data_IF_247467599058
#
_entry.id   IF_247467599058
#
_cell.length_a   1.000
_cell.length_b   1.000
_cell.length_c   1.000
_cell.angle_alpha   90.00
_cell.angle_beta   90.00
_cell.angle_gamma   90.00
#
_symmetry.space_group_name_H-M   'P 1'
#
loop_
_entity.id
_entity.type
_entity.pdbx_description
1 polymer ?
#
# COMPACT_ATOMS: atom_id res chain seq x y z
N UNK A 1 -29.67 -6.09 -1.75
CA UNK A 1 -31.36 -5.76 -1.55
C UNK A 1 -31.10 -3.82 -1.00
N UNK A 2 -31.95 -3.18 -1.55
CA UNK A 2 -31.70 -1.66 -0.90
C UNK A 2 -32.65 -1.70 0.28
N UNK A 3 -32.51 -1.13 1.37
CA UNK A 3 -33.42 -1.07 2.64
C UNK A 3 -34.84 -0.55 2.05
N UNK A 4 -35.81 -1.06 2.57
CA UNK A 4 -37.24 -0.43 2.46
C UNK A 4 -37.36 1.09 3.08
N UNK A 5 -36.48 1.40 3.92
CA UNK A 5 -36.13 2.89 4.70
C UNK A 5 -35.55 3.74 3.63
N UNK A 6 -34.58 2.85 3.22
CA UNK A 6 -34.04 3.90 1.95
C UNK A 6 -34.89 4.54 0.69
N UNK A 7 -35.30 3.56 0.51
CA UNK A 7 -36.32 3.67 -0.74
C UNK A 7 -37.28 4.96 -0.21
N UNK A 8 -37.79 4.49 0.99
CA UNK A 8 -38.97 5.68 1.48
C UNK A 8 -38.15 6.77 1.68
N UNK A 9 -37.00 7.11 2.06
CA UNK A 9 -36.44 8.23 1.96
C UNK A 9 -36.05 9.04 0.81
N UNK A 10 -35.85 8.62 0.26
CA UNK A 10 -35.38 8.96 -1.55
C UNK A 10 -36.55 9.29 -2.36
N UNK A 11 -37.77 8.44 -2.00
CA UNK A 11 -39.55 8.86 -2.46
C UNK A 11 -39.88 10.33 -1.94
N UNK A 12 -39.37 10.49 -0.52
CA UNK A 12 -39.97 11.59 0.50
C UNK A 12 -38.98 12.70 -0.89
N UNK A 13 -37.65 12.52 -0.39
CA UNK A 13 -37.07 13.91 -0.89
C UNK A 13 -36.95 14.38 -2.02
N UNK A 14 -37.38 12.84 -2.85
CA UNK A 14 -37.79 13.51 -4.94
C UNK A 14 -39.38 14.32 -4.38
N UNK A 15 -39.63 13.61 -3.65
CA UNK A 15 -41.85 14.82 -3.68
C UNK A 15 -41.10 16.30 -3.39
N UNK A 16 -40.29 16.66 -1.77
CA UNK A 16 -40.30 17.82 -1.77
C UNK A 16 -39.27 18.33 -2.64
N UNK A 17 -38.39 17.99 -3.30
CA UNK A 17 -37.77 18.50 -4.73
C UNK A 17 -38.08 19.14 -5.56
N UNK A 18 -39.05 17.97 -6.34
CA UNK A 18 -40.04 18.59 -7.41
C UNK A 18 -41.29 19.48 -7.19
N UNK A 19 -41.59 19.55 -5.82
CA UNK A 19 -42.54 20.39 -5.36
C UNK A 19 -41.67 21.94 -5.96
N UNK A 20 -40.28 22.00 -4.84
CA UNK A 20 -39.90 23.21 -4.87
C UNK A 20 -39.53 23.61 -6.04
N UNK A 21 -39.08 22.82 -7.01
CA UNK A 21 -38.91 23.04 -9.08
C UNK A 21 -39.69 24.15 -9.46
N UNK A 22 -40.73 24.22 -8.67
CA UNK A 22 -42.16 24.55 -9.09
C UNK A 22 -41.86 26.17 -9.11
N UNK A 23 -41.29 26.12 -8.25
CA UNK A 23 -40.99 27.97 -7.85
C UNK A 23 -39.38 28.04 -8.01
N UNK A 24 -39.04 28.90 -9.03
CA UNK A 24 -37.58 29.18 -9.41
C UNK A 24 -37.06 30.33 -8.70
N UNK A 25 -38.39 31.39 -8.48
CA UNK A 25 -37.55 33.17 -7.55
C UNK A 25 -37.49 32.74 -6.66
N UNK A 26 -38.06 31.14 -6.20
CA UNK A 26 -37.61 31.27 -4.68
C UNK A 26 -39.40 30.92 -3.97
N UNK A 27 -38.93 30.59 -2.93
CA UNK A 27 -40.33 29.85 -1.95
C UNK A 27 -40.05 29.58 -0.71
N UNK A 28 -41.12 29.78 0.43
CA UNK A 28 -40.85 29.67 1.94
C UNK A 28 -41.55 27.93 2.17
N UNK A 29 -41.10 27.42 3.47
CA UNK A 29 -41.36 26.31 3.97
C UNK A 29 -42.77 26.39 4.23
N UNK A 30 -43.79 26.87 4.63
CA UNK A 30 -45.65 26.91 4.46
C UNK A 30 -45.56 26.62 3.05
N UNK A 31 -45.60 26.93 2.07
CA UNK A 31 -45.63 26.53 0.45
C UNK A 31 -45.16 25.38 0.34
N UNK A 32 -44.25 24.70 0.46
CA UNK A 32 -43.59 23.33 0.69
C UNK A 32 -44.71 21.95 1.72
N UNK A 33 -45.00 22.69 2.49
CA UNK A 33 -46.05 22.08 3.60
C UNK A 33 -47.30 21.94 2.93
N UNK A 34 -47.72 23.01 2.07
CA UNK A 34 -48.73 22.57 1.82
C UNK A 34 -49.41 22.06 0.43
N UNK A 35 -48.40 21.93 -0.38
CA UNK A 35 -48.40 21.32 -1.47
C UNK A 35 -47.57 19.96 -1.47
N UNK A 36 -47.10 19.67 -0.58
CA UNK A 36 -46.15 18.04 -0.83
C UNK A 36 -47.40 17.51 0.33
N UNK A 37 -47.63 16.15 -0.67
CA UNK A 37 -48.26 15.51 -0.43
C UNK A 37 -48.36 14.37 0.99
N UNK A 38 -47.33 14.61 1.26
CA UNK A 38 -46.77 13.57 2.22
C UNK A 38 -45.45 13.13 3.32
N UNK A 39 -44.92 14.77 3.32
CA UNK A 39 -43.65 14.94 4.57
C UNK A 39 -43.89 15.56 5.54
N UNK A 40 -43.73 14.97 6.75
CA UNK A 40 -43.56 15.61 8.01
C UNK A 40 -42.98 16.81 8.04
N UNK A 41 -43.48 17.95 8.76
CA UNK A 41 -42.79 19.15 9.11
C UNK A 41 -41.35 19.46 9.02
N UNK A 42 -41.17 18.26 9.94
CA UNK A 42 -39.39 18.17 10.69
C UNK A 42 -38.79 17.61 9.27
N UNK A 43 -39.22 16.85 8.28
CA UNK A 43 -38.80 16.38 7.43
C UNK A 43 -38.55 17.25 6.09
N UNK A 44 -39.51 18.35 6.07
CA UNK A 44 -38.80 19.25 5.29
C UNK A 44 -38.00 20.56 5.62
N UNK A 45 -38.19 21.04 7.29
CA UNK A 45 -37.00 21.47 7.62
C UNK A 45 -35.42 21.23 7.55
N UNK A 46 -35.87 19.35 7.64
CA UNK A 46 -33.98 19.04 7.56
C UNK A 46 -33.69 19.32 6.36
N UNK A 47 -34.69 18.81 5.18
CA UNK A 47 -34.25 19.13 3.79
C UNK A 47 -33.72 20.62 3.35
N UNK A 48 -34.37 21.39 4.04
CA UNK A 48 -33.74 22.52 3.67
C UNK A 48 -32.94 23.07 3.89
N UNK A 49 -32.33 22.55 5.35
CA UNK A 49 -30.93 22.77 5.78
C UNK A 49 -29.89 22.63 5.55
N UNK A 50 -30.12 20.76 4.70
CA UNK A 50 -28.82 20.19 3.81
C UNK A 50 -28.83 21.10 2.95
N UNK A 51 -29.82 21.55 2.23
CA UNK A 51 -29.53 22.27 0.56
C UNK A 51 -29.04 23.76 0.87
N UNK A 52 -29.10 24.31 1.92
CA UNK A 52 -28.40 25.05 2.35
C UNK A 52 -27.23 25.08 2.56
N UNK A 53 -26.68 24.13 3.92
CA UNK A 53 -25.57 23.48 4.20
C UNK A 53 -24.77 23.52 3.01
N UNK A 54 -25.16 22.23 1.59
CA UNK A 54 -24.75 22.36 0.41
C UNK A 54 -24.65 23.36 -0.62
N UNK A 55 -24.96 24.98 -0.48
CA UNK A 55 -24.69 25.78 -1.06
C UNK A 55 -25.87 26.12 -2.34
N UNK A 56 -26.69 24.64 -2.17
CA UNK A 56 -27.94 24.72 -2.99
C UNK A 56 -29.03 26.04 -3.06
N UNK A 57 -29.19 26.03 -1.87
CA UNK A 57 -30.25 27.31 -1.55
C UNK A 57 -29.62 28.47 -0.30
N UNK A 58 -30.31 29.12 -0.41
CA UNK A 58 -29.56 30.40 0.20
C UNK A 58 -31.04 30.90 1.04
N UNK A 59 -31.15 30.94 2.46
CA UNK A 59 -32.10 31.23 3.30
C UNK A 59 -32.02 32.80 3.19
N UNK A 60 -32.99 34.05 3.05
CA UNK A 60 -32.89 35.09 3.19
C UNK A 60 -33.94 35.15 4.23
N UNK A 61 -33.82 36.09 5.30
CA UNK A 61 -34.91 36.29 6.35
C UNK A 61 -35.51 37.87 6.05
N UNK A 62 -36.76 37.69 5.69
CA UNK A 62 -37.86 38.98 5.67
C UNK A 62 -38.93 39.11 6.75
N UNK A 63 -38.68 39.86 7.80
CA UNK A 63 -39.72 39.59 8.63
C UNK A 63 -39.14 38.08 9.20
N UNK A 64 -40.72 37.86 9.96
CA UNK A 64 -40.55 36.78 10.87
C UNK A 64 -40.90 35.77 9.66
N UNK A 65 -40.77 35.42 8.84
CA UNK A 65 -40.42 34.44 7.44
C UNK A 65 -39.72 34.23 7.16
N UNK A 66 -39.23 32.68 6.44
CA UNK A 66 -38.05 32.34 5.48
C UNK A 66 -38.23 32.14 4.57
N UNK A 67 -37.71 32.82 3.38
CA UNK A 67 -37.74 32.74 2.15
C UNK A 67 -36.27 31.97 1.73
N UNK A 68 -36.20 30.58 0.97
CA UNK A 68 -35.32 30.11 0.46
C UNK A 68 -35.00 30.33 -1.27
N UNK A 69 -33.82 30.94 -1.26
CA UNK A 69 -33.76 31.21 -2.70
C UNK A 69 -32.27 30.55 -3.20
N UNK A 70 -32.51 30.01 -4.95
CA UNK A 70 -31.93 28.98 -5.79
C UNK A 70 -30.70 29.84 -5.98
N UNK A 71 -29.43 28.85 -5.24
CA UNK A 71 -28.26 29.79 -5.61
C UNK A 71 -27.75 29.22 -6.84
N UNK A 72 -28.08 27.41 -7.35
CA UNK A 72 -28.18 26.92 -8.35
C UNK A 72 -29.30 27.03 -9.28
N UNK A 73 -29.59 27.48 -10.41
CA UNK A 73 -30.79 27.62 -11.13
C UNK A 73 -31.64 26.11 -11.05
N UNK A 74 -32.91 25.79 -10.87
CA UNK A 74 -33.23 24.39 -10.44
C UNK A 74 -32.95 23.48 -11.52
N UNK A 75 -33.29 24.04 -12.68
CA UNK A 75 -32.89 23.34 -13.75
C UNK A 75 -31.86 22.46 -13.73
N UNK A 76 -30.91 23.28 -13.58
CA UNK A 76 -29.58 22.87 -13.75
C UNK A 76 -29.26 21.93 -12.47
N UNK A 77 -29.87 21.78 -11.43
CA UNK A 77 -29.69 21.33 -9.89
C UNK A 77 -29.73 19.86 -10.40
N UNK A 78 -29.01 18.87 -10.44
CA UNK A 78 -28.75 17.33 -10.55
C UNK A 78 -29.73 16.69 -9.54
N UNK A 79 -30.83 17.00 -8.92
CA UNK A 79 -31.31 16.63 -8.32
C UNK A 79 -31.35 14.82 -7.47
N UNK A 80 -31.51 14.26 -8.70
CA UNK A 80 -31.13 12.78 -8.43
C UNK A 80 -29.86 12.04 -8.09
N UNK A 81 -28.68 13.24 -8.10
CA UNK A 81 -27.65 12.61 -7.84
C UNK A 81 -27.22 13.51 -6.73
N UNK A 82 -27.64 14.46 -6.27
CA UNK A 82 -27.47 14.90 -4.76
C UNK A 82 -28.79 13.87 -3.89
N UNK A 83 -30.12 13.62 -3.78
CA UNK A 83 -30.85 12.90 -2.87
C UNK A 83 -29.79 10.98 -2.83
N UNK A 84 -28.91 11.03 -3.96
CA UNK A 84 -28.13 9.93 -3.57
C UNK A 84 -26.96 9.93 -3.39
N UNK A 85 -26.72 11.00 -3.17
CA UNK A 85 -25.42 11.35 -1.54
C UNK A 85 -26.02 11.32 -1.37
N UNK A 86 -27.20 11.92 -0.43
CA UNK A 86 -27.34 12.33 1.09
C UNK A 86 -27.86 10.84 1.69
N UNK A 87 -28.32 10.05 0.65
CA UNK A 87 -28.95 8.39 1.25
C UNK A 87 -27.68 8.09 1.63
N UNK A 88 -26.76 7.75 0.39
CA UNK A 88 -25.35 6.88 0.62
C UNK A 88 -23.93 7.55 2.19
N UNK A 89 -24.39 8.90 2.22
CA UNK A 89 -23.76 9.64 3.03
C UNK A 89 -23.53 8.59 4.78
N UNK A 90 -24.54 8.07 4.71
CA UNK A 90 -25.37 7.59 6.10
C UNK A 90 -24.43 5.88 6.26
N UNK A 91 -24.09 5.36 5.14
CA UNK A 91 -23.43 3.94 5.46
C UNK A 91 -22.62 3.66 4.50
N UNK A 92 -21.15 3.31 4.72
CA UNK A 92 -20.06 2.85 3.35
C UNK A 92 -20.63 1.94 2.66
N UNK A 93 -21.88 0.70 2.94
CA UNK A 93 -21.83 0.39 2.34
C UNK A 93 -22.45 0.17 1.05
N UNK A 94 -22.84 1.78 0.56
CA UNK A 94 -23.92 2.33 -0.57
C UNK A 94 -22.64 3.64 -1.51
N UNK A 95 -21.66 3.84 -1.41
CA UNK A 95 -21.37 4.57 -2.24
C UNK A 95 -20.63 3.71 -3.39
N UNK A 96 -20.82 4.35 -4.54
CA UNK A 96 -20.04 3.64 -5.52
C UNK A 96 -19.10 2.67 -5.78
N UNK A 97 -19.04 1.67 -5.84
CA UNK A 97 -17.82 0.88 -5.37
C UNK A 97 -16.93 1.15 -5.71
N UNK A 98 -16.25 2.08 -6.63
CA UNK A 98 -14.91 2.81 -7.41
C UNK A 98 -14.70 3.81 -6.44
N UNK A 99 -15.28 4.20 -5.31
CA UNK A 99 -15.03 5.73 -4.64
C UNK A 99 -15.27 4.87 -3.09
N UNK A 100 -14.75 3.55 -2.80
CA UNK A 100 -14.74 2.99 -1.54
C UNK A 100 -13.22 2.68 -1.51
N UNK A 101 -12.14 3.10 -0.31
CA UNK A 101 -11.17 2.80 -0.54
C UNK A 101 -10.57 1.52 -0.53
N UNK A 102 -10.86 0.35 0.03
CA UNK A 102 -10.38 -0.55 0.06
C UNK A 102 -10.88 -1.13 -1.89
N UNK A 103 -11.81 -1.10 -2.27
CA UNK A 103 -12.17 -1.39 -3.80
C UNK A 103 -11.68 -0.44 -4.62
N UNK A 104 -10.89 1.02 -4.52
CA UNK A 104 -9.83 1.43 -5.10
C UNK A 104 -8.50 0.99 -4.71
N UNK A 105 -8.10 0.75 -3.64
CA UNK A 105 -7.07 -0.42 -3.36
C UNK A 105 -6.84 -1.47 -4.19
N UNK A 106 -8.15 -2.39 -4.28
CA UNK A 106 -8.00 -3.47 -5.04
C UNK A 106 -7.91 -3.65 -6.53
N UNK A 107 -8.36 -2.21 -7.13
CA UNK A 107 -8.51 -2.00 -8.77
C UNK A 107 -7.64 -0.88 -9.60
N UNK A 108 -7.22 0.22 -8.58
CA UNK A 108 -5.87 1.18 -8.81
C UNK A 108 -4.78 0.95 -8.30
N UNK A 109 -4.34 0.05 -6.87
CA UNK A 109 -3.12 0.24 -6.19
C UNK A 109 -3.29 1.06 -5.41
N UNK A 110 -2.50 1.10 -4.18
CA UNK A 110 -2.40 1.87 -2.75
C UNK A 110 -1.99 3.32 -3.34
N UNK A 111 -1.06 3.76 -4.37
CA UNK A 111 -0.53 4.81 -4.69
C UNK A 111 -1.59 5.55 -4.72
N UNK A 112 -2.95 5.44 -5.52
CA UNK A 112 -3.93 5.97 -6.41
C UNK A 112 -4.73 6.86 -4.43
N UNK A 113 -4.55 6.48 -3.60
CA UNK A 113 -5.08 6.55 -2.49
C UNK A 113 -4.78 7.73 -1.54
N UNK A 114 -5.29 8.62 -1.25
CA UNK A 114 -5.36 9.43 0.08
C UNK A 114 -4.65 9.23 0.91
N UNK A 115 -4.01 10.23 1.90
CA UNK A 115 -3.90 9.55 3.43
C UNK A 115 -5.34 9.55 4.15
N UNK A 116 -6.54 10.22 3.64
CA UNK A 116 -7.43 9.82 4.47
C UNK A 116 -8.06 8.72 4.12
N UNK A 117 -8.09 8.30 2.78
CA UNK A 117 -8.96 6.95 2.25
C UNK A 117 -7.67 5.75 2.87
N UNK A 118 -6.47 5.34 2.80
CA UNK A 118 -5.69 4.62 4.23
C UNK A 118 -6.06 4.81 5.39
N UNK A 119 -6.31 5.78 5.70
CA UNK A 119 -6.72 5.99 7.14
C UNK A 119 -8.43 5.21 7.41
N UNK A 120 -8.83 5.18 6.36
CA UNK A 120 -10.26 5.28 6.51
C UNK A 120 -10.23 3.11 6.49
N UNK A 121 -9.12 3.19 5.53
CA UNK A 121 -9.16 1.51 5.44
C UNK A 121 -8.61 0.79 6.86
N UNK A 122 -8.08 1.38 7.57
CA UNK A 122 -7.27 0.87 9.11
C UNK A 122 -8.42 1.36 10.19
N UNK A 123 -8.97 2.25 10.26
CA UNK A 123 -10.24 2.60 10.83
C UNK A 123 -11.29 1.05 10.57
N UNK A 124 -11.34 1.45 9.35
CA UNK A 124 -12.31 -0.32 8.78
C UNK A 124 -14.08 0.10 9.18
N UNK A 125 -14.72 0.53 10.34
CA UNK A 125 -15.91 0.64 10.49
C UNK A 125 -16.11 1.87 11.27
N UNK A 126 -16.90 2.85 10.73
CA UNK A 126 -17.69 3.79 11.26
C UNK A 126 -18.47 3.47 13.05
N UNK A 127 -19.13 4.95 13.23
CA UNK A 127 -20.16 4.41 14.77
C UNK A 127 -21.68 5.20 13.90
N UNK A 128 -22.92 4.76 14.61
CA UNK A 128 -23.96 5.85 13.95
C UNK A 128 -23.77 7.28 13.90
N UNK A 129 -23.69 8.16 12.98
CA UNK A 129 -23.21 9.61 12.77
C UNK A 129 -22.16 9.40 12.49
N UNK A 130 -21.18 8.93 12.24
CA UNK A 130 -19.49 8.79 11.55
C UNK A 130 -18.84 7.38 10.80
N UNK A 131 -19.02 7.61 9.71
CA UNK A 131 -18.13 6.73 8.94
C UNK A 131 -16.99 6.54 9.14
N UNK A 132 -16.17 5.62 8.77
CA UNK A 132 -14.90 5.16 8.67
C UNK A 132 -13.86 6.01 7.80
N UNK A 133 -14.55 6.68 7.04
CA UNK A 133 -14.48 7.70 5.61
C UNK A 133 -14.13 9.26 6.09
N UNK A 134 -15.17 9.47 6.78
CA UNK A 134 -15.47 10.90 7.75
C UNK A 134 -14.13 11.11 8.81
N UNK A 135 -14.15 9.90 9.45
CA UNK A 135 -13.08 9.60 10.29
C UNK A 135 -11.79 10.08 9.88
N UNK A 136 -11.18 9.42 8.62
CA UNK A 136 -10.10 9.53 8.20
C UNK A 136 -9.80 10.67 7.75
N UNK A 137 -10.71 11.19 6.90
CA UNK A 137 -10.66 12.96 6.70
C UNK A 137 -10.64 13.61 7.89
N UNK A 138 -11.03 13.83 9.20
CA UNK A 138 -10.63 14.28 10.07
C UNK A 138 -9.64 14.00 10.19
N UNK A 139 -9.21 12.85 10.72
CA UNK A 139 -7.95 12.70 11.42
C UNK A 139 -6.62 13.39 10.43
N UNK A 140 -6.87 13.16 8.77
CA UNK A 140 -6.18 13.60 7.76
C UNK A 140 -6.19 15.06 7.91
N UNK A 141 -7.34 15.60 7.92
CA UNK A 141 -7.15 17.35 8.28
C UNK A 141 -6.54 17.88 9.59
N UNK A 142 -6.86 16.92 10.48
CA UNK A 142 -6.16 17.43 12.07
C UNK A 142 -4.90 17.25 12.32
N UNK A 143 -4.30 16.49 11.68
CA UNK A 143 -2.39 16.08 11.54
C UNK A 143 -1.87 16.96 10.22
N UNK A 144 -2.75 16.75 9.06
CA UNK A 144 -1.99 17.70 8.15
C UNK A 144 -0.45 17.34 7.58
N UNK A 145 0.26 17.92 7.74
CA UNK A 145 1.31 17.72 7.75
C UNK A 145 2.49 16.91 8.73
N UNK A 146 1.66 16.89 10.06
CA UNK A 146 2.11 16.22 10.79
C UNK A 146 2.13 14.70 11.19
N UNK A 147 2.10 13.90 10.19
CA UNK A 147 0.75 12.52 10.16
C UNK A 147 1.80 12.08 11.39
N UNK A 148 3.74 11.79 10.96
CA UNK A 148 4.17 11.30 12.46
C UNK A 148 3.24 11.34 13.67
N UNK A 149 3.10 12.64 14.03
CA UNK A 149 2.34 12.33 15.26
C UNK A 149 1.25 11.90 15.70
N UNK A 150 0.55 11.16 14.99
CA UNK A 150 -0.53 10.03 15.38
C UNK A 150 0.11 9.15 16.53
N UNK A 151 0.96 8.73 16.25
CA UNK A 151 2.14 7.79 16.61
C UNK A 151 2.22 8.02 18.40
N UNK A 152 2.16 9.18 19.13
CA UNK A 152 2.38 10.09 19.86
C UNK A 152 1.14 9.92 20.99
N UNK A 153 -0.12 10.09 20.16
CA UNK A 153 -1.33 9.76 20.78
C UNK A 153 -2.02 8.56 21.52
N UNK A 154 -2.30 8.90 22.60
CA UNK A 154 -3.60 8.32 23.17
C UNK A 154 -4.50 7.50 22.76
N UNK A 155 -5.19 6.73 22.87
CA UNK A 155 -6.43 6.19 22.80
C UNK A 155 -7.55 7.71 22.45
N UNK A 156 -7.06 7.90 23.71
CA UNK A 156 -8.49 9.61 24.27
C UNK A 156 -8.39 10.34 23.18
N UNK A 157 -7.16 10.88 23.02
CA UNK A 157 -7.00 11.77 22.08
C UNK A 157 -7.17 11.57 20.97
N UNK A 158 -6.66 10.33 19.97
CA UNK A 158 -7.25 10.14 18.73
C UNK A 158 -9.14 10.21 18.43
N UNK A 159 -9.75 9.42 19.81
CA UNK A 159 -10.76 9.71 19.84
C UNK A 159 -11.73 11.15 20.32
N UNK A 160 -10.73 11.93 20.45
CA UNK A 160 -11.46 13.44 20.64
C UNK A 160 -11.32 14.09 19.06
N UNK A 161 -10.59 13.70 18.57
CA UNK A 161 -10.58 14.21 16.89
C UNK A 161 -11.73 13.27 16.02
N UNK A 162 -11.64 11.93 16.43
CA UNK A 162 -13.27 11.62 15.80
C UNK A 162 -13.59 10.20 16.87
N UNK A 163 -15.18 10.20 16.88
CA UNK A 163 -15.60 9.61 17.90
C UNK A 163 -15.90 8.05 17.41
N UNK A 164 -15.58 7.63 16.04
CA UNK A 164 -15.75 6.41 15.21
C UNK A 164 -14.25 5.78 15.74
N UNK A 165 -13.09 6.36 16.43
CA UNK A 165 -12.14 5.92 16.55
C UNK A 165 -12.11 4.73 18.04
N UNK A 166 -12.33 3.43 17.25
CA UNK A 166 -12.44 2.69 18.50
C UNK A 166 -11.17 2.18 19.13
N UNK A 167 -10.93 1.26 19.97
CA UNK A 167 -9.87 0.45 20.41
C UNK A 167 -9.17 -0.36 19.45
N UNK A 168 -10.20 -0.88 18.34
CA UNK A 168 -9.33 -1.68 17.61
C UNK A 168 -8.65 -0.92 16.06
N UNK A 169 -9.53 0.17 16.11
CA UNK A 169 -9.03 1.20 15.29
C UNK A 169 -7.95 1.65 15.72
N UNK A 170 -7.63 2.01 16.77
CA UNK A 170 -6.84 2.97 17.69
C UNK A 170 -5.32 1.51 16.89
N UNK A 171 -5.42 0.78 17.56
CA UNK A 171 -4.60 -0.43 17.45
C UNK A 171 -4.26 -1.03 15.93
N UNK A 172 -5.08 -0.41 14.90
CA UNK A 172 -4.94 -0.86 13.43
C UNK A 172 -3.94 0.18 12.81
N UNK A 173 -4.45 1.35 13.28
CA UNK A 173 -3.44 2.60 13.04
C UNK A 173 -2.18 2.23 13.69
N UNK A 174 -2.15 2.21 14.63
CA UNK A 174 -0.54 2.19 14.90
C UNK A 174 0.24 0.75 14.48
N UNK A 175 -0.36 -0.03 14.65
CA UNK A 175 0.15 -1.28 13.84
C UNK A 175 0.79 -0.92 12.37
N UNK A 176 0.11 -0.47 11.70
CA UNK A 176 0.20 0.25 10.07
C UNK A 176 1.45 0.99 10.08
N UNK A 177 1.36 1.82 10.92
CA UNK A 177 2.55 2.69 10.99
C UNK A 177 3.77 2.69 11.51
N UNK A 178 3.78 1.16 12.61
CA UNK A 178 4.88 0.73 13.08
C UNK A 178 5.82 -0.39 11.99
N UNK A 179 4.56 -0.92 11.53
CA UNK A 179 4.74 -1.97 10.05
C UNK A 179 5.71 -0.93 9.38
N UNK A 180 5.10 0.02 8.39
CA UNK A 180 5.75 0.88 7.71
C UNK A 180 6.86 1.47 7.92
N UNK A 181 7.64 1.67 9.22
CA UNK A 181 8.63 2.24 10.09
C UNK A 181 9.72 1.08 9.73
N UNK A 182 8.97 0.06 10.78
CA UNK A 182 10.08 -1.34 10.16
C UNK A 182 10.53 -1.85 9.07
N UNK A 183 9.34 -1.93 8.09
CA UNK A 183 9.71 -1.98 6.28
C UNK A 183 10.91 -0.68 6.13
N UNK A 184 10.91 1.01 6.35
CA UNK A 184 11.39 1.63 6.08
C UNK A 184 12.87 1.68 6.96
N UNK A 185 13.10 0.84 7.79
CA UNK A 185 14.52 0.65 8.76
C UNK A 185 15.18 -0.68 7.47
N UNK A 186 14.39 -1.56 7.29
CA UNK A 186 14.89 -2.81 6.45
C UNK A 186 15.26 -2.36 5.06
N UNK A 187 14.56 -1.25 4.74
CA UNK A 187 15.57 -0.70 2.91
C UNK A 187 16.51 -0.08 3.57
N UNK A 188 17.12 1.02 4.47
CA UNK A 188 17.80 1.97 4.69
C UNK A 188 18.88 1.11 5.52
N UNK A 189 18.70 -0.19 6.01
CA UNK A 189 19.87 -1.36 5.98
C UNK A 189 20.20 -1.75 4.98
N UNK A 190 19.69 -2.09 4.15
CA UNK A 190 19.98 -2.48 2.50
C UNK A 190 20.82 -1.98 2.64
N UNK A 191 20.65 -0.53 2.11
CA UNK A 191 21.58 0.71 1.18
C UNK A 191 23.13 0.71 2.02
N UNK A 192 22.94 0.45 3.30
CA UNK A 192 24.72 -0.06 3.41
C UNK A 192 25.58 -1.23 3.24
N UNK A 193 24.97 -1.95 2.81
CA UNK A 193 25.78 -3.02 2.37
C UNK A 193 26.86 -3.07 1.78
N UNK A 194 27.68 -3.91 2.40
CA UNK A 194 28.89 -3.25 1.55
C UNK A 194 29.34 -3.47 0.13
N UNK A 195 29.88 -3.09 -0.93
CA UNK A 195 29.92 -3.26 -2.00
C UNK A 195 31.21 -4.63 -2.91
N UNK A 196 30.73 -5.34 -3.09
CA UNK A 196 32.05 -6.60 -3.85
C UNK A 196 32.17 -6.13 -4.91
N UNK A 197 33.41 -5.07 -4.70
CA UNK A 197 34.15 -4.26 -5.76
C UNK A 197 35.34 -4.77 -5.83
N UNK A 198 35.73 -5.59 -5.08
CA UNK A 198 37.36 -6.08 -5.43
C UNK A 198 36.87 -7.76 -4.75
N UNK A 199 38.31 -7.89 -4.84
CA UNK A 199 38.58 -10.05 -4.36
C UNK A 199 38.30 -9.94 -2.74
N UNK A 200 39.39 -9.11 -2.07
CA UNK A 200 39.14 -8.90 -0.59
C UNK A 200 37.35 -8.24 -0.02
N UNK A 201 36.95 -8.09 -0.95
CA UNK A 201 35.97 -7.33 -0.44
C UNK A 201 34.78 -8.75 -0.30
N UNK A 202 35.08 -9.83 -1.69
CA UNK A 202 34.41 -11.19 -2.12
C UNK A 202 34.55 -11.83 -0.77
N UNK A 203 36.07 -12.04 -0.41
CA UNK A 203 36.60 -12.91 0.61
C UNK A 203 35.86 -12.24 1.83
N UNK A 204 35.62 -11.10 2.26
CA UNK A 204 34.89 -10.96 3.16
C UNK A 204 33.92 -11.18 3.19
N UNK A 205 32.77 -10.96 2.64
CA UNK A 205 31.22 -11.09 2.64
C UNK A 205 31.23 -12.61 2.75
N UNK A 206 31.72 -13.36 1.67
CA UNK A 206 31.95 -14.90 2.14
C UNK A 206 32.59 -15.20 3.27
N UNK A 207 33.43 -14.86 4.10
CA UNK A 207 33.93 -15.04 5.18
C UNK A 207 32.95 -15.16 6.26
N UNK A 208 32.20 -13.81 6.10
CA UNK A 208 30.98 -13.34 6.96
C UNK A 208 29.64 -14.24 6.59
N UNK A 209 29.11 -14.82 5.93
CA UNK A 209 28.11 -15.25 5.31
C UNK A 209 28.16 -16.56 5.11
N UNK A 210 28.92 -17.15 4.34
CA UNK A 210 28.98 -18.65 4.12
C UNK A 210 29.82 -19.35 5.39
N UNK A 211 30.10 -19.07 6.31
CA UNK A 211 30.76 -19.10 7.38
C UNK A 211 30.19 -20.64 7.99
N UNK A 212 29.03 -21.08 7.88
CA UNK A 212 28.66 -22.02 7.67
C UNK A 212 28.92 -23.22 6.95
N UNK A 213 29.73 -22.70 5.63
CA UNK A 213 29.86 -23.54 4.80
C UNK A 213 31.28 -24.09 5.25
N UNK A 214 32.33 -22.88 5.83
CA UNK A 214 33.22 -23.77 6.79
C UNK A 214 33.38 -24.37 7.89
N UNK A 215 32.54 -24.50 8.23
CA UNK A 215 32.36 -25.54 9.88
C UNK A 215 31.61 -27.18 9.44
N UNK A 216 30.57 -27.12 8.20
CA UNK A 216 30.20 -27.99 7.98
C UNK A 216 30.31 -28.82 6.88
N UNK A 217 31.64 -29.99 7.54
CA UNK A 217 32.15 -30.17 5.91
C UNK A 217 31.65 -31.52 5.69
N UNK A 218 30.25 -31.73 5.43
CA UNK A 218 29.65 -33.22 5.45
C UNK A 218 29.56 -32.93 3.92
N UNK A 219 28.99 -31.56 3.37
CA UNK A 219 28.77 -32.10 1.90
C UNK A 219 29.03 -30.72 0.98
N UNK A 220 29.64 -30.72 -0.08
CA UNK A 220 29.13 -29.49 -1.44
C UNK A 220 28.52 -28.86 -1.36
N UNK A 221 28.38 -27.82 -1.38
CA UNK A 221 27.53 -26.47 -1.78
C UNK A 221 27.54 -25.86 -2.69
N UNK A 222 26.51 -25.62 -3.68
CA UNK A 222 27.17 -24.49 -4.94
C UNK A 222 26.19 -23.30 -4.72
N UNK A 223 26.51 -22.51 -4.47
CA UNK A 223 25.88 -21.00 -4.53
C UNK A 223 25.85 -19.66 -5.20
N UNK A 224 25.74 -18.53 -5.07
CA UNK A 224 25.54 -17.65 -5.85
C UNK A 224 24.78 -16.44 -5.12
N UNK A 225 25.59 -15.27 -5.17
CA UNK A 225 25.26 -14.16 -4.23
C UNK A 225 24.69 -13.55 -5.41
N UNK A 226 23.80 -13.07 -5.88
CA UNK A 226 23.27 -11.98 -7.15
C UNK A 226 23.17 -10.29 -6.15
N UNK A 227 23.63 -9.60 -7.22
CA UNK A 227 24.21 -8.33 -6.94
C UNK A 227 23.54 -7.04 -8.03
N UNK A 228 23.29 -5.71 -7.45
CA UNK A 228 22.58 -5.25 -7.88
C UNK A 228 23.86 -4.07 -9.00
N UNK A 229 23.49 -3.38 -9.71
CA UNK A 229 24.21 -2.45 -10.67
C UNK A 229 25.50 -1.66 -9.97
N UNK A 230 25.19 -1.50 -8.54
CA UNK A 230 26.17 -0.94 -7.28
C UNK A 230 27.19 -1.78 -7.07
N UNK A 231 26.94 -3.20 -7.33
CA UNK A 231 27.73 -4.50 -6.71
C UNK A 231 27.61 -4.55 -5.10
N UNK A 232 26.11 -4.21 -4.77
CA UNK A 232 25.95 -4.73 -3.61
C UNK A 232 24.79 -5.66 -3.41
N UNK A 233 25.28 -6.92 -2.75
CA UNK A 233 24.47 -8.15 -2.48
C UNK A 233 23.15 -7.98 -2.65
N UNK A 234 22.13 -8.83 -2.97
CA UNK A 234 20.84 -8.50 -3.03
C UNK A 234 20.24 -9.83 -2.31
N UNK A 235 20.48 -10.98 -3.19
CA UNK A 235 20.42 -12.50 -1.73
C UNK A 235 21.51 -13.36 -2.07
N UNK A 236 21.57 -14.08 -1.14
CA UNK A 236 22.36 -15.74 -1.39
C UNK A 236 21.31 -16.56 -1.97
N UNK A 237 21.56 -17.47 -2.78
CA UNK A 237 20.62 -18.90 -3.06
C UNK A 237 21.72 -19.59 -3.34
N UNK A 238 21.20 -21.00 -2.44
CA UNK A 238 21.79 -22.73 -2.66
C UNK A 238 21.30 -23.03 -4.20
N UNK A 239 22.22 -23.35 -5.35
CA UNK A 239 22.06 -23.81 -6.14
C UNK A 239 21.72 -25.15 -6.12
N UNK A 240 22.86 -25.93 -5.66
CA UNK A 240 23.39 -27.42 -5.52
C UNK A 240 23.55 -28.11 -4.16
N UNK A 241 23.21 -28.76 -3.81
CA UNK A 241 23.91 -29.85 -2.36
C UNK A 241 23.75 -31.04 -3.03
N UNK A 242 25.32 -31.69 -2.94
CA UNK A 242 25.98 -32.72 -3.23
C UNK A 242 27.40 -32.17 -4.23
N UNK A 243 28.06 -33.55 -4.54
CA UNK A 243 29.42 -33.36 -5.32
C UNK A 243 29.33 -32.47 -6.58
N UNK A 244 29.99 -32.08 -6.51
CA UNK A 244 30.26 -30.22 -8.02
C UNK A 244 29.92 -30.91 -9.45
N UNK A 245 29.20 -31.90 -9.52
CA UNK A 245 29.24 -32.18 -10.67
C UNK A 245 28.60 -30.91 -11.62
N UNK A 246 29.58 -31.38 -13.06
CA UNK A 246 28.77 -30.50 -14.21
C UNK A 246 27.71 -30.41 -14.88
N UNK A 247 26.75 -31.88 -14.48
CA UNK A 247 25.43 -31.65 -15.17
C UNK A 247 24.94 -30.90 -13.40
N UNK A 248 25.06 -30.44 -12.24
CA UNK A 248 23.84 -30.66 -11.17
C UNK A 248 23.88 -28.80 -11.22
N UNK A 249 25.19 -28.32 -11.49
CA UNK A 249 25.48 -26.69 -11.58
C UNK A 249 24.78 -26.51 -13.18
N UNK A 250 23.59 -26.43 -13.35
CA UNK A 250 23.04 -25.85 -15.24
C UNK A 250 22.47 -24.25 -15.08
N UNK A 251 23.19 -23.78 -15.68
CA UNK A 251 23.19 -22.32 -16.23
C UNK A 251 21.60 -21.82 -16.24
N UNK A 252 20.82 -22.65 -16.68
CA UNK A 252 19.28 -22.63 -16.48
C UNK A 252 18.90 -21.75 -14.65
N UNK A 253 19.62 -22.99 -14.01
CA UNK A 253 19.30 -22.69 -12.61
C UNK A 253 19.86 -21.43 -11.63
N UNK A 254 21.30 -21.77 -11.79
CA UNK A 254 21.93 -20.07 -11.82
C UNK A 254 21.25 -18.99 -11.75
N UNK A 255 20.90 -18.50 -13.61
CA UNK A 255 20.56 -17.91 -13.63
C UNK A 255 18.81 -17.63 -14.01
N UNK A 256 18.07 -18.76 -13.08
CA UNK A 256 16.79 -18.38 -12.56
C UNK A 256 16.55 -17.79 -11.54
N UNK A 257 17.24 -17.89 -10.44
CA UNK A 257 17.53 -17.20 -9.51
C UNK A 257 18.21 -15.30 -9.74
N UNK A 258 18.75 -15.44 -10.38
CA UNK A 258 19.52 -14.37 -10.77
C UNK A 258 18.31 -13.28 -11.50
N UNK A 259 18.10 -13.73 -12.45
CA UNK A 259 16.60 -13.00 -13.02
C UNK A 259 15.39 -12.56 -12.54
N UNK A 260 15.43 -13.80 -11.33
CA UNK A 260 14.05 -13.04 -10.48
C UNK A 260 14.39 -11.91 -9.65
N UNK A 261 16.13 -12.00 -9.08
CA UNK A 261 16.39 -11.16 -8.24
C UNK A 261 16.67 -9.37 -8.70
N UNK A 262 16.47 -9.46 -10.16
CA UNK A 262 16.48 -8.83 -11.24
C UNK A 262 18.34 -8.03 -10.59
N UNK A 263 19.49 -9.04 -10.75
CA UNK A 263 20.46 -9.30 -10.52
C UNK A 263 21.61 -8.38 -12.02
N UNK A 264 22.08 -7.58 -11.72
CA UNK A 264 23.19 -7.08 -12.83
C UNK A 264 24.35 -7.90 -12.88
N UNK A 265 24.44 -8.77 -11.91
CA UNK A 265 25.71 -9.50 -11.99
C UNK A 265 25.63 -10.60 -10.97
N UNK A 266 26.49 -11.64 -10.81
CA UNK A 266 26.40 -12.71 -9.76
C UNK A 266 28.14 -13.40 -9.34
N UNK A 267 28.02 -13.16 -7.94
CA UNK A 267 29.09 -13.56 -7.79
C UNK A 267 29.17 -15.44 -7.12
N UNK A 268 30.10 -16.31 -7.47
CA UNK A 268 29.80 -17.99 -7.57
C UNK A 268 30.42 -18.18 -6.08
N UNK A 269 29.96 -18.72 -5.17
CA UNK A 269 30.77 -19.51 -4.39
C UNK A 269 30.46 -20.60 -3.98
N UNK A 270 31.41 -21.62 -4.06
CA UNK A 270 31.06 -22.80 -3.35
C UNK A 270 32.04 -23.72 -2.67
N UNK A 271 31.97 -24.71 -1.46
CA UNK A 271 32.94 -24.76 -0.56
C UNK A 271 33.75 -26.43 -1.21
N UNK A 272 34.39 -26.44 -0.36
CA UNK A 272 35.34 -28.00 -0.62
C UNK A 272 35.41 -28.33 0.94
N UNK A 273 34.90 -29.25 1.14
CA UNK A 273 34.66 -29.87 2.59
C UNK A 273 36.06 -31.03 2.92
N UNK A 274 36.79 -31.23 1.97
CA UNK A 274 38.35 -31.69 2.21
C UNK A 274 38.73 -30.24 3.01
N UNK A 275 38.68 -29.43 2.79
CA UNK A 275 39.80 -27.86 3.55
C UNK A 275 40.57 -27.38 2.79
N UNK A 276 41.08 -28.25 1.55
CA UNK A 276 41.94 -27.32 0.44
C UNK A 276 41.28 -26.91 -0.76
N UNK A 277 41.62 -25.51 -0.65
CA UNK A 277 40.96 -24.43 -1.48
C UNK A 277 41.61 -24.41 -2.88
N UNK A 278 42.02 -25.71 -3.05
CA UNK A 278 42.68 -25.97 -4.63
C UNK A 278 41.35 -25.65 -5.41
N UNK A 279 41.23 -24.79 -6.53
CA UNK A 279 40.52 -25.35 -7.75
C UNK A 279 40.73 -26.43 -8.28
N UNK A 280 39.33 -27.05 -8.58
CA UNK A 280 39.88 -28.41 -9.40
C UNK A 280 39.35 -27.93 -11.15
N UNK A 281 39.33 -28.40 -11.77
CA UNK A 281 39.37 -29.09 -13.35
C UNK A 281 37.80 -28.37 -13.64
N UNK A 282 36.84 -29.49 -12.47
CA UNK A 282 35.50 -28.73 -12.69
C UNK A 282 35.21 -27.40 -12.30
N UNK A 283 35.94 -26.76 -11.58
CA UNK A 283 35.55 -25.38 -11.24
C UNK A 283 35.77 -24.37 -12.07
N UNK A 284 36.76 -24.54 -12.81
CA UNK A 284 37.24 -23.74 -14.00
C UNK A 284 36.24 -24.08 -15.55
N UNK A 285 35.32 -25.12 -15.40
CA UNK A 285 34.83 -25.74 -16.34
C UNK A 285 33.27 -25.26 -15.93
N UNK A 286 32.59 -25.02 -15.31
CA UNK A 286 31.49 -24.33 -14.53
C UNK A 286 31.98 -22.40 -14.60
N UNK A 287 32.82 -22.37 -14.03
CA UNK A 287 33.01 -21.04 -14.00
C UNK A 287 33.10 -20.22 -15.48
N UNK A 288 33.93 -21.37 -16.52
CA UNK A 288 33.91 -20.51 -17.83
C UNK A 288 32.16 -20.65 -18.50
N UNK A 289 31.64 -21.56 -18.27
CA UNK A 289 30.29 -21.99 -18.62
C UNK A 289 29.33 -20.83 -17.99
N UNK A 290 28.99 -20.89 -16.80
CA UNK A 290 28.65 -19.53 -16.49
C UNK A 290 28.86 -18.11 -16.75
N UNK A 291 30.27 -18.03 -16.82
CA UNK A 291 30.74 -16.51 -17.70
C UNK A 291 30.12 -16.55 -19.24
N UNK A 292 30.03 -17.11 -19.61
CA UNK A 292 29.59 -17.50 -21.53
C UNK A 292 28.04 -17.20 -21.14
N UNK A 293 27.34 -17.74 -20.42
CA UNK A 293 25.63 -17.61 -20.80
C UNK A 293 25.52 -16.31 -19.68
N UNK A 294 26.32 -16.17 -18.49
CA UNK A 294 25.98 -14.71 -18.31
C UNK A 294 26.16 -13.35 -19.04
N UNK A 295 27.27 -13.48 -20.06
CA UNK A 295 27.40 -12.82 -21.15
C UNK A 295 26.35 -12.35 -22.11
N UNK A 296 25.38 -13.85 -22.74
CA UNK A 296 24.71 -13.80 -23.53
C UNK A 296 23.07 -13.46 -22.61
N UNK A 297 23.24 -13.22 -21.50
CA UNK A 297 21.66 -13.10 -20.59
C UNK A 297 21.73 -11.25 -20.40
N UNK A 298 23.09 -11.35 -20.03
CA UNK A 298 23.62 -9.95 -19.77
C UNK A 298 23.84 -9.72 -18.51
N UNK A 299 24.01 -10.75 -17.45
CA UNK A 299 24.39 -10.86 -16.37
C UNK A 299 25.55 -11.52 -16.02
N UNK A 300 26.28 -10.73 -15.95
CA UNK A 300 28.18 -10.81 -15.65
C UNK A 300 28.33 -11.85 -13.98
N UNK A 301 28.87 -12.61 -14.26
CA UNK A 301 29.80 -13.47 -13.16
C UNK A 301 31.05 -12.60 -12.87
N UNK A 302 31.17 -12.33 -11.39
CA UNK A 302 32.40 -10.95 -11.32
C UNK A 302 33.32 -11.68 -10.68
N UNK A 303 33.53 -12.98 -10.18
CA UNK A 303 34.41 -13.57 -9.31
C UNK A 303 33.90 -15.35 -9.07
N UNK A 304 34.65 -16.41 -8.99
CA UNK A 304 34.32 -17.21 -8.46
C UNK A 304 34.85 -17.54 -7.21
N UNK A 305 33.97 -17.89 -5.44
CA UNK A 305 34.99 -17.82 -4.61
C UNK A 305 34.66 -19.11 -3.89
N UNK A 306 36.55 -19.69 -3.71
CA UNK A 306 36.21 -21.03 -2.89
C UNK A 306 36.74 -21.29 -1.33
N UNK A 307 35.70 -21.54 -0.81
CA UNK A 307 35.60 -22.01 0.61
C UNK A 307 36.01 -23.23 1.31
N UNK A 308 37.47 -23.14 1.93
CA UNK A 308 37.93 -24.40 1.99
C UNK A 308 38.19 -24.48 3.73
N UNK A 309 37.31 -24.67 4.59
CA UNK A 309 37.79 -23.90 6.62
C UNK A 309 37.95 -22.77 6.73
N UNK A 310 39.36 -22.30 7.08
CA UNK A 310 39.72 -21.12 7.10
C UNK A 310 40.18 -20.65 5.94
N UNK A 311 40.44 -21.32 4.56
CA UNK A 311 41.22 -20.60 3.57
C UNK A 311 39.67 -20.20 2.74
N UNK A 312 39.78 -19.19 2.21
CA UNK A 312 39.05 -18.89 1.13
C UNK A 312 40.12 -18.22 0.02
N UNK A 313 39.49 -18.98 -1.11
CA UNK A 313 40.64 -18.28 -2.54
C UNK A 313 39.55 -17.54 -3.43
N UNK A 314 40.20 -16.73 -4.25
CA UNK A 314 39.48 -16.36 -5.94
C UNK A 314 40.13 -17.03 -7.02
N UNK A 315 38.86 -17.50 -7.57
CA UNK A 315 39.12 -18.14 -8.75
C UNK A 315 39.89 -17.27 -9.92
N UNK A 316 39.67 -16.24 -9.41
CA UNK A 316 39.87 -14.90 -10.33
C UNK A 316 41.72 -14.51 -10.14
N UNK A 317 42.21 -14.71 -9.49
CA UNK A 317 43.58 -14.68 -8.50
C UNK A 317 43.98 -15.82 -8.68
N UNK A 318 43.72 -17.22 -9.23
CA UNK A 318 44.78 -18.17 -9.88
C UNK A 318 45.02 -18.56 -10.89
N UNK A 319 44.35 -17.56 -11.85
CA UNK A 319 44.63 -17.22 -13.44
C UNK A 319 44.84 -16.56 -14.28
#
# INVERSE_FOLDING_TARGET
MPNKQSNQRRNHYQNVLTVAANYPQGFSKYQLQTKCSTPSPQLITRLLNLLVADGILQAVHEDEDVEYKWLTPADRFATTQWIERQIAGSQVSQAPQEDRPREKLLSHGVENLSVSELLAILIRSGRPGESAVQAGMRLAKHFDDKLERICDCSPSELKAVSRAISPVAYCQILAGIELGRRISHFREARQERPRINSTQAAIAYCRSHFHRLAMDRMQEEFHIVTLDTKLQPIQNHRITVGTLDASLVHPREVFRAAIRDAAASILLVHNHPSGDPTPSRQDHEVTSRLKKAGELIGISVIDHIIVAGQQILSLAECG
#
